data_IF_680587877785
#
_entry.id   IF_680587877785
#
_cell.length_a   1.000
_cell.length_b   1.000
_cell.length_c   1.000
_cell.angle_alpha   90.00
_cell.angle_beta   90.00
_cell.angle_gamma   90.00
#
_symmetry.space_group_name_H-M   'P 1'
#
loop_
_entity.id
_entity.type
_entity.pdbx_description
1 polymer ?
#
# COMPACT_ATOMS: atom_id res chain seq x y z
N UNK A 1 14.25 -4.74 -14.15
CA UNK A 1 13.69 -3.60 -15.05
C UNK A 1 12.98 -2.82 -14.57
N UNK A 2 13.53 -0.69 -14.44
CA UNK A 2 13.34 0.17 -13.85
C UNK A 2 12.19 0.77 -14.44
N UNK A 3 11.21 0.67 -13.26
CA UNK A 3 9.81 1.44 -13.57
C UNK A 3 10.01 2.63 -13.88
N UNK A 4 9.57 3.65 -14.91
CA UNK A 4 10.18 4.65 -15.09
C UNK A 4 9.39 5.52 -13.75
N UNK A 5 9.90 6.76 -13.74
CA UNK A 5 9.30 7.51 -12.00
C UNK A 5 7.95 7.95 -12.55
N UNK A 6 7.50 8.33 -13.64
CA UNK A 6 6.14 8.31 -14.16
C UNK A 6 5.27 7.49 -13.64
N UNK A 7 4.99 5.78 -14.04
CA UNK A 7 4.52 4.82 -13.71
C UNK A 7 4.53 4.50 -11.74
N UNK A 8 5.70 4.82 -10.97
CA UNK A 8 5.55 4.54 -9.31
C UNK A 8 4.44 6.00 -9.42
N UNK A 9 4.57 7.23 -9.61
CA UNK A 9 3.29 8.20 -9.27
C UNK A 9 2.13 7.30 -9.34
N UNK A 10 2.18 6.83 -10.66
CA UNK A 10 0.51 6.69 -11.13
C UNK A 10 -0.04 5.57 -10.45
N UNK A 11 0.42 4.51 -10.08
CA UNK A 11 0.56 3.16 -9.18
C UNK A 11 0.50 3.66 -7.81
N UNK A 12 1.41 4.20 -6.89
CA UNK A 12 0.98 5.02 -5.82
C UNK A 12 -0.05 5.27 -5.82
N UNK A 13 -0.68 6.39 -6.56
CA UNK A 13 -2.40 6.78 -6.81
C UNK A 13 -3.17 5.85 -6.75
N UNK A 14 -3.06 4.95 -7.55
CA UNK A 14 -3.98 3.96 -7.73
C UNK A 14 -4.35 3.04 -6.66
N UNK A 15 -2.98 2.80 -5.91
CA UNK A 15 -3.45 1.80 -4.55
C UNK A 15 -4.24 2.16 -3.61
N UNK A 16 -3.62 4.04 -3.33
CA UNK A 16 -4.54 4.66 -2.10
C UNK A 16 -6.20 4.64 -2.80
N UNK A 17 -5.95 4.65 -3.85
CA UNK A 17 -8.00 4.89 -4.58
C UNK A 17 -8.45 3.44 -4.33
N UNK A 18 -7.27 2.25 -4.59
CA UNK A 18 -8.25 0.76 -4.03
C UNK A 18 -7.94 1.02 -2.97
N UNK A 19 -7.42 1.41 -1.71
CA UNK A 19 -7.31 0.84 -0.29
C UNK A 19 -8.50 1.73 -0.15
N UNK A 20 -8.86 2.78 -0.29
CA UNK A 20 -10.03 3.65 -0.22
C UNK A 20 -11.36 3.65 -0.57
N UNK A 21 -11.29 2.75 -1.52
CA UNK A 21 -12.91 2.19 -1.95
C UNK A 21 -12.58 0.55 -1.06
N UNK A 22 -11.48 -0.04 -0.86
CA UNK A 22 -11.61 -0.93 -0.33
C UNK A 22 -12.28 -0.71 1.61
N UNK A 23 -12.26 0.27 2.26
CA UNK A 23 -12.39 0.87 3.59
C UNK A 23 -13.79 0.45 3.41
N UNK A 24 -14.95 1.56 1.96
CA UNK A 24 -15.82 1.47 2.30
C UNK A 24 -16.69 0.35 1.59
N UNK A 25 -16.12 0.09 0.44
CA UNK A 25 -17.07 -0.95 -0.55
C UNK A 25 -16.03 -2.19 -0.34
N UNK A 26 -15.32 -2.94 0.25
CA UNK A 26 -14.55 -4.70 -0.14
C UNK A 26 -15.40 -5.32 -1.18
N UNK A 27 -16.55 -5.26 -1.05
CA UNK A 27 -17.20 -6.28 -2.21
C UNK A 27 -16.92 -5.74 -3.65
N UNK A 28 -16.67 -4.84 -3.75
CA UNK A 28 -16.38 -4.08 -5.38
C UNK A 28 -15.05 -4.69 -5.35
N UNK A 29 -14.12 -5.26 -4.88
CA UNK A 29 -13.03 -5.40 -5.80
C UNK A 29 -12.58 -6.62 -5.87
N UNK A 30 -12.26 -6.75 -7.05
CA UNK A 30 -11.46 -8.05 -7.78
C UNK A 30 -10.67 -8.42 -6.99
N UNK A 31 -10.39 -10.01 -7.40
CA UNK A 31 -9.09 -10.83 -6.21
C UNK A 31 -7.79 -10.71 -6.96
N UNK A 32 -7.38 -9.51 -8.19
CA UNK A 32 -6.04 -9.53 -8.53
C UNK A 32 -6.00 -7.86 -7.54
N UNK A 33 -7.01 -6.75 -7.28
CA UNK A 33 -7.08 -5.77 -6.48
C UNK A 33 -6.63 -6.64 -4.94
N UNK A 34 -7.43 -7.38 -4.27
CA UNK A 34 -7.13 -8.08 -3.57
C UNK A 34 -5.62 -8.19 -3.14
N UNK A 35 -4.98 -9.41 -4.08
CA UNK A 35 -3.67 -9.94 -3.75
C UNK A 35 -2.72 -8.36 -4.16
N UNK A 36 -2.92 -7.48 -5.01
CA UNK A 36 -2.16 -6.24 -4.73
C UNK A 36 -2.24 -5.33 -3.82
N UNK A 37 -3.43 -5.37 -3.02
CA UNK A 37 -3.21 -4.65 -1.67
C UNK A 37 -2.49 -5.87 -0.59
N UNK A 38 -3.10 -6.71 -0.89
CA UNK A 38 -2.01 -7.66 0.47
C UNK A 38 -0.38 -7.66 0.22
N UNK A 39 0.08 -7.66 -0.92
CA UNK A 39 1.27 -7.65 -1.33
C UNK A 39 1.44 -5.94 -0.85
N UNK A 40 0.84 -5.06 -1.47
CA UNK A 40 1.30 -3.83 -0.76
C UNK A 40 1.30 -3.20 0.63
N UNK A 41 0.21 -4.27 1.30
CA UNK A 41 0.37 -4.18 2.90
C UNK A 41 1.43 -5.08 3.90
N UNK A 42 1.54 -5.95 3.10
CA UNK A 42 3.24 -6.97 3.47
C UNK A 42 4.22 -5.97 3.22
N UNK A 43 4.70 -5.55 2.38
CA UNK A 43 5.79 -4.72 1.98
C UNK A 43 6.12 -3.04 1.95
N UNK A 44 4.33 -2.58 2.64
CA UNK A 44 4.29 -1.44 2.69
C UNK A 44 3.95 -0.89 3.82
N UNK A 45 3.02 -1.94 4.71
CA UNK A 45 2.84 -2.20 5.80
C UNK A 45 4.12 -2.18 6.72
N UNK A 46 4.81 -3.01 6.58
CA UNK A 46 6.40 -3.17 7.36
C UNK A 46 7.16 -1.56 7.06
N UNK A 47 7.27 -0.86 6.14
CA UNK A 47 7.41 0.73 6.55
C UNK A 47 6.73 1.70 7.69
N UNK A 48 5.79 1.20 7.48
CA UNK A 48 4.74 1.98 8.68
C UNK A 48 5.22 1.21 10.16
N UNK A 49 5.43 -0.05 10.47
CA UNK A 49 5.96 -0.65 11.65
C UNK A 49 7.52 -0.53 11.85
N UNK A 50 8.13 -0.10 10.79
CA UNK A 50 9.75 0.45 10.54
C UNK A 50 9.99 2.54 11.14
N UNK A 51 8.54 2.66 11.28
CA UNK A 51 7.87 4.35 11.24
C UNK A 51 7.68 4.39 13.16
N UNK A 52 7.38 3.35 13.71
CA UNK A 52 7.56 2.97 15.24
C UNK A 52 8.04 2.70 15.86
N UNK A 53 9.12 1.55 15.05
CA UNK A 53 10.12 1.21 16.19
C UNK A 53 11.09 1.60 15.91
N UNK A 54 11.51 3.07 15.46
CA UNK A 54 12.23 4.06 15.73
C UNK A 54 12.37 4.99 16.96
N UNK A 55 10.72 5.06 16.84
CA UNK A 55 10.29 6.35 17.86
C UNK A 55 10.57 5.90 19.48
N UNK A 56 10.19 4.82 19.37
CA UNK A 56 10.17 3.70 20.67
C UNK A 56 11.40 3.48 21.34
N UNK A 57 12.24 3.18 19.97
CA UNK A 57 13.86 2.81 20.83
C UNK A 57 14.40 3.97 21.41
N UNK A 58 14.03 5.39 21.69
CA UNK A 58 14.61 6.51 21.44
C UNK A 58 13.95 7.54 22.75
N UNK A 59 12.56 6.80 23.57
CA UNK A 59 11.84 7.25 24.65
C UNK A 59 12.79 6.31 26.29
#
# INVERSE_FOLDING_TARGET
>A
MPTTPIYDRLYRRWLRTVHARATVFPETLNDRERDLLTCADLFWGARWWQGDAGAVAAA
#
